data_IF_400189295028
#
_entry.id   IF_400189295028
#
_cell.length_a   1.000
_cell.length_b   1.000
_cell.length_c   1.000
_cell.angle_alpha   90.00
_cell.angle_beta   90.00
_cell.angle_gamma   90.00
#
_symmetry.space_group_name_H-M   'P 1'
#
loop_
_entity.id
_entity.type
_entity.pdbx_description
1 polymer ?
#
# COMPACT_ATOMS: atom_id res chain seq x y z
N UNK A 1 -15.23 -80.59 34.01
CA UNK A 1 -14.49 -80.61 32.50
C UNK A 1 -14.74 -79.13 32.30
N UNK A 2 -13.67 -78.22 32.78
CA UNK A 2 -14.73 -76.54 32.59
C UNK A 2 -13.59 -76.20 31.81
N UNK A 3 -14.42 -75.66 30.89
CA UNK A 3 -13.82 -74.83 29.76
C UNK A 3 -14.06 -72.80 29.96
N UNK A 4 -12.88 -72.29 30.12
CA UNK A 4 -12.82 -70.98 30.40
C UNK A 4 -12.29 -70.42 29.49
N UNK A 5 -13.55 -69.65 28.18
CA UNK A 5 -13.53 -68.65 27.70
C UNK A 5 -12.84 -67.53 27.87
N UNK A 6 -11.46 -67.19 27.25
CA UNK A 6 -11.15 -65.59 27.95
C UNK A 6 -11.52 -64.78 27.26
N UNK A 7 -11.86 -63.99 27.47
CA UNK A 7 -13.17 -63.10 26.43
C UNK A 7 -11.82 -61.62 26.87
N UNK A 8 -11.29 -61.28 25.46
CA UNK A 8 -10.25 -60.18 25.45
C UNK A 8 -11.38 -59.18 25.10
N UNK A 9 -11.14 -57.88 25.81
CA UNK A 9 -11.83 -56.49 25.31
C UNK A 9 -10.85 -55.83 24.69
N UNK A 10 -11.04 -55.80 23.38
CA UNK A 10 -9.82 -54.77 22.81
C UNK A 10 -10.18 -53.73 23.01
N UNK A 11 -9.77 -52.73 23.69
CA UNK A 11 -10.33 -51.52 23.87
C UNK A 11 -9.43 -50.81 22.63
N UNK A 12 -10.07 -50.58 22.01
CA UNK A 12 -9.33 -49.03 20.82
C UNK A 12 -9.64 -48.57 21.17
N UNK A 13 -8.49 -47.42 21.46
CA UNK A 13 -8.33 -46.29 21.54
C UNK A 13 -7.77 -45.68 20.64
N UNK A 14 -9.11 -45.04 20.28
CA UNK A 14 -8.98 -44.00 18.42
C UNK A 14 -7.87 -43.06 19.13
N UNK A 15 -6.82 -42.89 18.65
CA UNK A 15 -5.63 -41.69 18.36
C UNK A 15 -6.78 -40.87 17.37
N UNK A 16 -7.48 -40.19 17.47
CA UNK A 16 -7.49 -38.76 17.11
C UNK A 16 -6.54 -38.01 16.48
N UNK A 17 -5.60 -38.19 15.60
CA UNK A 17 -4.49 -37.66 14.93
C UNK A 17 -5.17 -36.43 14.28
N UNK A 18 -5.70 -35.33 15.25
CA UNK A 18 -5.61 -34.40 14.68
C UNK A 18 -4.51 -34.12 13.69
N UNK A 19 -5.26 -33.84 12.34
CA UNK A 19 -4.34 -33.42 11.00
C UNK A 19 -3.92 -32.20 11.38
N UNK A 20 -2.84 -31.92 12.00
CA UNK A 20 -2.61 -30.60 11.94
C UNK A 20 -2.89 -29.89 9.81
N UNK A 21 -4.08 -29.20 10.31
CA UNK A 21 -4.09 -28.62 8.93
C UNK A 21 -2.87 -27.57 8.78
N UNK A 22 -2.39 -27.36 7.94
CA UNK A 22 -1.03 -26.68 7.10
C UNK A 22 -2.13 -25.22 7.40
N UNK A 23 -1.73 -24.30 8.93
CA UNK A 23 -1.78 -23.04 8.94
C UNK A 23 -2.11 -22.55 7.70
N UNK A 24 -3.59 -22.15 7.25
CA UNK A 24 -4.07 -21.78 5.90
C UNK A 24 -3.99 -20.04 6.47
N UNK A 25 -2.43 -19.87 5.84
CA UNK A 25 -1.71 -18.46 5.65
C UNK A 25 -2.76 -17.15 4.85
N UNK A 26 -3.46 -16.23 5.71
CA UNK A 26 -3.89 -15.34 4.70
C UNK A 26 -2.87 -14.42 3.59
N UNK A 27 -2.84 -14.62 2.74
CA UNK A 27 -2.38 -13.61 1.85
C UNK A 27 -2.68 -12.77 1.63
N UNK A 28 -1.88 -11.64 1.79
CA UNK A 28 -1.82 -9.85 1.59
C UNK A 28 -1.47 -9.59 0.34
N UNK A 29 -1.84 -9.30 -0.19
CA UNK A 29 -1.29 -7.85 -1.55
C UNK A 29 -1.27 -6.70 -1.19
N UNK A 30 -0.56 -5.71 -0.76
CA UNK A 30 -0.73 -4.76 -1.00
C UNK A 30 0.05 -3.52 -1.07
N UNK A 31 -0.36 -2.37 -1.42
CA UNK A 31 0.38 -0.58 -1.67
C UNK A 31 1.84 -0.84 -1.50
N UNK A 32 2.42 -0.49 -1.58
CA UNK A 32 4.05 -0.34 -0.64
C UNK A 32 3.80 0.94 0.04
N UNK A 33 3.35 2.08 -0.25
CA UNK A 33 2.74 2.80 1.15
C UNK A 33 1.95 2.35 2.09
N UNK A 34 1.50 1.09 1.90
CA UNK A 34 0.61 0.61 3.56
C UNK A 34 1.65 -0.72 4.31
N UNK A 35 2.78 -1.17 4.09
CA UNK A 35 3.93 -1.68 4.28
C UNK A 35 4.26 -1.56 5.34
N UNK A 36 4.91 -0.54 6.19
CA UNK A 36 4.50 -0.12 7.80
C UNK A 36 3.40 -0.58 8.71
N UNK A 37 2.24 0.01 8.29
CA UNK A 37 0.92 -0.14 8.69
C UNK A 37 0.26 -1.59 8.90
N UNK A 38 0.18 -2.46 7.43
CA UNK A 38 -0.65 -3.37 7.60
C UNK A 38 0.86 -4.48 7.86
N UNK A 39 2.13 -4.10 7.96
CA UNK A 39 3.13 -4.95 8.90
C UNK A 39 2.41 -5.40 10.60
N UNK A 40 2.25 -4.06 10.99
CA UNK A 40 1.84 -4.30 12.26
C UNK A 40 0.58 -4.54 12.62
N UNK A 41 -0.37 -4.10 11.45
CA UNK A 41 -1.63 -4.91 11.78
C UNK A 41 -1.81 -6.32 11.54
N UNK A 42 -0.96 -7.07 10.33
CA UNK A 42 -0.63 -8.09 10.54
C UNK A 42 -0.14 -9.15 11.59
N UNK A 43 0.82 -8.24 12.36
CA UNK A 43 1.08 -8.63 13.66
C UNK A 43 0.31 -8.92 14.90
N UNK A 44 -0.53 -8.32 14.68
CA UNK A 44 -1.69 -7.35 15.86
C UNK A 44 -2.61 -9.01 15.39
N UNK A 45 -2.85 -9.16 14.20
CA UNK A 45 -3.92 -10.25 13.93
C UNK A 45 -3.19 -11.61 14.02
N UNK A 46 -2.16 -11.63 13.79
CA UNK A 46 -1.27 -12.98 14.14
C UNK A 46 -1.59 -13.35 15.48
N UNK A 47 -1.29 -12.37 16.13
CA UNK A 47 -2.15 -12.52 17.80
C UNK A 47 -3.11 -12.75 18.55
N UNK A 48 -4.03 -12.23 17.68
CA UNK A 48 -5.43 -12.85 18.25
C UNK A 48 -6.06 -13.55 18.01
N UNK A 49 -5.54 -14.14 16.15
CA UNK A 49 -6.42 -15.14 15.71
C UNK A 49 -5.36 -16.71 15.86
N UNK A 50 -4.13 -16.36 15.73
CA UNK A 50 -3.40 -17.53 15.37
C UNK A 50 -3.19 -17.93 14.12
N UNK A 51 -3.75 -16.98 12.77
CA UNK A 51 -3.42 -17.38 11.52
C UNK A 51 -2.40 -16.46 11.61
N UNK A 52 -1.15 -16.96 10.30
CA UNK A 52 -0.25 -16.61 9.66
C UNK A 52 -0.58 -15.16 8.54
N UNK A 53 -0.62 -14.32 8.19
CA UNK A 53 -0.41 -13.56 6.97
C UNK A 53 0.61 -13.23 6.64
N UNK A 54 0.96 -14.12 5.26
CA UNK A 54 2.18 -13.44 4.19
C UNK A 54 1.56 -12.34 3.29
N UNK A 55 2.52 -11.24 3.55
CA UNK A 55 2.12 -9.91 2.75
C UNK A 55 3.20 -10.01 1.58
N UNK A 56 2.63 -9.57 0.47
CA UNK A 56 3.64 -8.94 -0.69
C UNK A 56 2.89 -7.42 -0.62
N UNK A 57 4.19 -6.70 -0.82
CA UNK A 57 4.40 -4.91 -1.00
C UNK A 57 4.40 -4.63 -2.56
N UNK A 58 4.33 -3.89 -2.64
CA UNK A 58 4.34 -3.03 -4.33
C UNK A 58 3.29 -2.66 -5.00
N UNK A 59 3.58 -1.72 -6.04
CA UNK A 59 2.86 -1.08 -6.67
C UNK A 59 1.50 -1.49 -7.01
N UNK A 60 0.48 -0.74 -7.20
CA UNK A 60 -1.19 -1.51 -6.81
C UNK A 60 -1.55 -1.95 -8.17
N UNK A 61 -1.06 -1.07 -9.48
CA UNK A 61 -1.29 -1.59 -10.79
C UNK A 61 -1.01 -3.05 -11.09
N UNK A 62 0.72 -3.41 -10.95
CA UNK A 62 1.38 -4.07 -10.78
C UNK A 62 0.91 -5.42 -9.86
N UNK A 63 0.68 -5.34 -8.63
CA UNK A 63 0.16 -6.50 -7.89
C UNK A 63 -1.72 -6.41 -8.54
N UNK A 64 -2.34 -6.15 -8.90
CA UNK A 64 -3.55 -6.33 -9.56
C UNK A 64 -3.26 -6.89 -10.92
N UNK A 65 -2.30 -6.30 -11.79
CA UNK A 65 -2.26 -7.24 -12.93
C UNK A 65 -1.73 -8.83 -12.21
N UNK A 66 -0.72 -8.93 -11.45
CA UNK A 66 -0.24 -10.57 -11.06
C UNK A 66 -1.19 -11.01 -10.41
N UNK A 67 -2.50 -10.08 -9.86
CA UNK A 67 -3.30 -11.23 -9.43
C UNK A 67 -4.83 -11.61 -10.44
N UNK A 68 -4.37 -10.95 -11.20
CA UNK A 68 -5.51 -11.02 -12.79
C UNK A 68 -4.70 -12.52 -13.34
N UNK A 69 -3.64 -12.36 -13.23
CA UNK A 69 -3.17 -13.61 -13.99
C UNK A 69 -2.54 -15.18 -13.15
N UNK A 70 -3.60 -15.14 -11.46
CA UNK A 70 -3.99 -16.04 -11.00
C UNK A 70 -2.54 -16.27 -9.65
N UNK A 71 -2.15 -14.75 -9.49
CA UNK A 71 -1.47 -15.01 -8.08
C UNK A 71 -2.60 -15.27 -6.96
N UNK A 72 -1.72 -16.36 -5.86
CA UNK A 72 -2.45 -16.93 -5.07
C UNK A 72 -2.47 -15.44 -3.85
N UNK A 73 -3.65 -15.03 -3.45
CA UNK A 73 -4.06 -13.77 -2.86
C UNK A 73 -5.21 -13.73 -1.86
N UNK A 74 -5.39 -13.52 -1.07
CA UNK A 74 -6.82 -13.65 -0.35
C UNK A 74 -7.47 -12.11 -0.07
N UNK A 75 -6.25 -11.09 0.54
CA UNK A 75 -6.90 -9.80 0.76
C UNK A 75 -5.94 -9.07 -0.03
N UNK A 76 -6.49 -7.88 -1.31
CA UNK A 76 -5.73 -7.06 -1.89
C UNK A 76 -6.02 -5.59 -1.23
N UNK A 77 -5.21 -4.75 -1.25
CA UNK A 77 -5.34 -3.40 -0.11
C UNK A 77 -4.56 -2.01 -1.17
N UNK A 78 -5.38 -1.55 -2.01
CA UNK A 78 -4.73 -0.63 -2.89
C UNK A 78 -4.38 0.42 -2.90
N UNK A 79 -3.42 1.44 -3.02
CA UNK A 79 -3.36 2.82 -2.72
C UNK A 79 -4.35 3.43 -3.40
N UNK A 80 -5.73 2.80 -4.71
CA UNK A 80 -6.59 3.59 -5.19
C UNK A 80 -7.77 2.77 -5.01
N UNK A 81 -9.00 3.25 -5.89
CA UNK A 81 -10.12 2.61 -5.48
C UNK A 81 -10.37 1.59 -6.77
N UNK A 82 -9.80 2.29 -7.76
CA UNK A 82 -9.76 1.53 -9.42
C UNK A 82 -9.36 0.14 -9.79
N UNK A 83 -8.05 -0.18 -8.90
CA UNK A 83 -7.53 -1.67 -9.31
C UNK A 83 -8.51 -2.87 -8.56
N UNK A 84 -8.76 -2.32 -7.09
CA UNK A 84 -9.96 -3.48 -6.65
C UNK A 84 -10.95 -3.23 -7.37
N UNK A 85 -11.67 -2.30 -7.69
CA UNK A 85 -12.60 -2.33 -8.53
C UNK A 85 -12.83 -3.05 -9.60
N UNK A 86 -11.78 -2.96 -10.47
CA UNK A 86 -11.42 -3.71 -11.95
C UNK A 86 -11.78 -4.94 -11.35
N UNK A 87 -11.08 -5.68 -10.27
CA UNK A 87 -11.28 -7.07 -10.07
C UNK A 87 -12.49 -7.51 -9.53
N UNK A 88 -13.13 -6.47 -9.09
CA UNK A 88 -14.70 -7.11 -8.46
C UNK A 88 -15.34 -6.89 -9.84
N UNK A 89 -15.22 -6.04 -10.79
CA UNK A 89 -15.87 -5.84 -12.53
C UNK A 89 -15.58 -7.01 -13.07
N UNK A 90 -14.60 -8.35 -12.90
CA UNK A 90 -13.95 -9.46 -13.34
C UNK A 90 -14.57 -10.16 -12.92
N UNK A 91 -15.31 -10.45 -11.98
CA UNK A 91 -15.90 -11.11 -10.94
C UNK A 91 -14.51 -12.28 -9.86
N UNK A 92 -13.38 -11.24 -9.91
CA UNK A 92 -11.98 -12.15 -9.20
C UNK A 92 -12.03 -11.60 -7.82
N UNK A 93 -12.64 -10.57 -7.36
CA UNK A 93 -13.10 -10.45 -5.81
C UNK A 93 -14.59 -10.06 -5.75
N UNK A 94 -14.53 -10.17 -4.25
CA UNK A 94 -16.01 -9.46 -3.59
C UNK A 94 -15.62 -7.73 -3.86
N UNK A 95 -17.09 -7.35 -2.88
CA UNK A 95 -17.12 -5.66 -3.02
C UNK A 95 -15.89 -5.05 -2.37
N UNK A 96 -15.82 -3.92 -3.05
CA UNK A 96 -14.17 -2.68 -2.25
C UNK A 96 -14.89 -1.81 -1.90
N UNK A 97 -14.17 -1.94 -0.88
CA UNK A 97 -14.72 -1.01 0.69
C UNK A 97 -13.12 0.26 0.96
N UNK A 98 -13.15 1.45 0.83
CA UNK A 98 -13.11 2.41 0.42
C UNK A 98 -12.37 1.96 2.62
N UNK A 99 -10.96 1.78 2.65
CA UNK A 99 -10.59 1.76 4.06
C UNK A 99 -9.46 2.61 4.86
N UNK A 100 -8.88 3.43 3.83
CA UNK A 100 -7.94 4.71 4.61
C UNK A 100 -7.63 5.42 3.14
N UNK A 101 -7.77 6.56 3.58
CA UNK A 101 -7.20 7.86 2.77
C UNK A 101 -5.79 8.16 3.43
N UNK A 102 -4.93 8.86 2.20
CA UNK A 102 -3.89 9.35 2.35
C UNK A 102 -3.57 10.72 1.23
N UNK A 103 -2.61 11.46 1.69
CA UNK A 103 -2.50 12.71 0.78
C UNK A 103 -1.39 12.73 0.08
N UNK A 104 -0.97 13.45 -1.57
CA UNK A 104 0.54 13.81 -1.75
C UNK A 104 1.18 14.68 -1.12
N UNK A 105 2.51 14.67 -0.96
CA UNK A 105 3.42 15.82 -0.42
C UNK A 105 4.35 16.04 -1.20
N UNK A 106 5.34 16.97 -1.54
CA UNK A 106 6.55 16.94 -1.96
C UNK A 106 7.82 16.14 -0.97
N UNK A 107 8.45 15.55 -1.40
CA UNK A 107 9.93 15.21 -0.59
C UNK A 107 10.59 15.63 -1.44
N UNK A 108 11.51 16.63 -0.54
CA UNK A 108 12.94 17.64 -1.00
C UNK A 108 13.90 17.49 -0.70
N UNK A 109 14.88 17.67 -1.47
CA UNK A 109 16.60 17.28 -0.72
C UNK A 109 16.51 18.45 0.07
N UNK A 110 17.80 18.48 1.15
CA UNK A 110 18.42 19.03 2.00
C UNK A 110 18.44 20.38 1.17
N UNK A 111 18.73 21.54 1.90
CA UNK A 111 18.82 23.09 1.40
C UNK A 111 18.15 23.60 -0.25
N UNK A 112 17.13 22.56 -0.52
CA UNK A 112 16.37 23.18 -1.36
C UNK A 112 15.31 24.35 -0.98
N UNK A 113 15.68 25.28 -1.37
CA UNK A 113 14.22 26.47 -0.66
C UNK A 113 13.31 26.24 -1.40
N UNK A 114 12.36 25.78 -0.91
CA UNK A 114 11.01 25.76 -1.37
C UNK A 114 9.86 25.38 0.29
N UNK A 115 8.78 26.03 -0.28
CA UNK A 115 7.72 25.86 0.79
C UNK A 115 6.18 26.02 -0.04
N UNK A 116 5.37 25.32 0.49
CA UNK A 116 4.20 25.25 0.30
C UNK A 116 3.58 26.24 -0.99
N UNK A 117 4.13 27.52 -0.87
CA UNK A 117 3.51 28.56 -1.76
C UNK A 117 4.44 28.25 -2.52
N UNK A 118 5.85 28.67 -2.66
CA UNK A 118 6.51 28.46 -3.61
C UNK A 118 6.91 27.08 -4.37
N UNK A 119 6.09 26.10 -4.11
CA UNK A 119 6.11 24.22 -4.29
C UNK A 119 6.03 24.54 -5.94
N UNK A 120 4.94 25.11 -6.75
CA UNK A 120 4.80 25.16 -7.68
C UNK A 120 6.07 25.52 -9.02
N UNK A 121 6.44 26.65 -8.68
CA UNK A 121 7.86 27.31 -9.14
C UNK A 121 8.78 26.86 -9.27
N UNK A 122 9.15 25.82 -7.98
CA UNK A 122 10.63 25.19 -7.86
C UNK A 122 9.99 23.87 -8.65
N UNK A 123 8.79 22.88 -8.93
CA UNK A 123 8.07 22.11 -9.56
C UNK A 123 8.75 22.50 -11.24
N UNK A 124 8.39 23.72 -11.94
CA UNK A 124 8.45 24.05 -13.03
C UNK A 124 9.97 24.35 -13.43
N UNK A 125 10.54 24.93 -11.98
CA UNK A 125 12.53 25.40 -12.27
C UNK A 125 13.46 23.90 -13.62
N UNK A 126 13.72 24.75 -14.90
CA UNK A 126 13.90 23.60 -15.49
C UNK A 126 15.26 22.98 -14.81
N UNK A 127 15.89 23.73 -13.65
CA UNK A 127 17.14 23.32 -12.99
C UNK A 127 16.83 21.99 -11.83
N UNK A 128 15.18 22.12 -11.56
CA UNK A 128 15.09 21.16 -10.48
C UNK A 128 14.69 19.67 -11.07
N UNK A 129 14.76 18.94 -10.57
CA UNK A 129 14.49 17.21 -11.05
C UNK A 129 13.20 17.00 -10.67
N UNK A 130 12.27 16.57 -11.35
CA UNK A 130 10.94 16.51 -10.20
C UNK A 130 11.15 14.61 -10.58
N UNK A 131 10.89 13.93 -9.01
CA UNK A 131 10.75 12.78 -9.61
C UNK A 131 9.79 12.21 -8.95
N UNK A 132 8.75 11.46 -9.91
CA UNK A 132 7.21 10.47 -9.53
C UNK A 132 7.34 9.11 -9.65
N UNK A 133 6.17 8.47 -9.30
CA UNK A 133 5.99 6.95 -9.61
C UNK A 133 5.59 6.94 -10.90
N UNK A 134 5.51 5.36 -11.65
CA UNK A 134 5.12 5.52 -13.32
C UNK A 134 3.68 5.55 -13.29
N UNK A 135 2.88 6.23 -13.39
CA UNK A 135 1.46 6.12 -13.65
C UNK A 135 0.97 4.87 -14.17
N UNK A 136 -0.28 4.77 -13.83
CA UNK A 136 -1.24 3.07 -13.98
C UNK A 136 -0.53 2.29 -13.44
N UNK A 137 0.77 1.88 -13.18
CA UNK A 137 1.29 0.87 -12.53
C UNK A 137 1.10 1.36 -11.10
N UNK A 138 1.63 2.51 -10.84
CA UNK A 138 1.56 3.27 -9.41
C UNK A 138 0.69 4.21 -8.98
N UNK A 139 -0.28 4.07 -8.38
CA UNK A 139 -1.03 5.18 -8.59
C UNK A 139 -0.46 6.54 -7.52
N UNK A 140 0.45 6.49 -7.32
CA UNK A 140 1.00 7.81 -7.08
C UNK A 140 1.82 8.25 -8.16
N UNK A 141 2.32 8.03 -8.79
CA UNK A 141 1.77 8.02 -10.35
C UNK A 141 0.74 9.06 -10.99
N UNK A 142 -0.37 8.59 -10.91
CA UNK A 142 -1.55 8.58 -11.34
C UNK A 142 -2.16 10.32 -10.32
N UNK A 143 -2.19 10.24 -9.03
CA UNK A 143 -2.18 11.30 -8.36
C UNK A 143 -0.99 12.61 -8.98
N UNK A 144 0.30 12.30 -8.91
CA UNK A 144 0.63 12.95 -9.58
C UNK A 144 0.72 13.85 -10.98
N UNK A 145 -0.05 12.67 -12.10
CA UNK A 145 -0.67 13.70 -12.69
C UNK A 145 -1.84 14.59 -12.25
N UNK A 146 -2.78 13.89 -11.16
CA UNK A 146 -3.54 14.84 -11.23
C UNK A 146 -3.19 16.60 -10.33
N UNK A 147 -2.23 16.41 -9.70
CA UNK A 147 -1.28 17.71 -9.34
C UNK A 147 -0.65 18.27 -10.47
N UNK A 148 -0.14 17.62 -11.54
CA UNK A 148 -0.01 18.67 -12.64
C UNK A 148 -1.31 19.13 -13.58
N UNK A 149 -2.52 18.32 -13.53
CA UNK A 149 -3.76 19.34 -13.74
C UNK A 149 -4.17 19.80 -13.54
N UNK A 150 -3.79 20.29 -12.31
CA UNK A 150 -4.26 21.11 -11.25
C UNK A 150 -3.71 22.65 -11.44
N UNK A 151 -1.91 21.79 -11.12
CA UNK A 151 -1.29 22.73 -11.88
C UNK A 151 -1.71 23.75 -13.32
N UNK A 152 -2.37 23.13 -14.23
CA UNK A 152 -3.01 24.11 -15.11
C UNK A 152 -3.72 25.18 -14.95
N UNK A 153 -4.50 25.19 -14.10
CA UNK A 153 -5.37 26.09 -13.50
C UNK A 153 -4.81 27.61 -13.02
N UNK A 154 -3.51 27.24 -12.52
CA UNK A 154 -2.77 28.56 -12.00
C UNK A 154 -1.86 28.84 -12.83
N UNK A 155 -1.28 28.04 -13.59
CA UNK A 155 -0.44 29.07 -14.57
C UNK A 155 -0.34 27.70 -15.96
N UNK A 156 -0.81 28.69 -17.28
CA UNK A 156 -0.51 27.78 -18.44
C UNK A 156 0.33 26.59 -18.86
N UNK A 157 -0.25 26.22 -19.47
CA UNK A 157 1.39 24.98 -20.03
C UNK A 157 2.00 24.36 -18.95
N UNK A 158 1.25 24.76 -17.31
CA UNK A 158 2.40 24.02 -16.30
C UNK A 158 2.25 22.45 -15.97
N UNK A 159 1.01 21.84 -16.73
CA UNK A 159 0.62 20.58 -16.80
C UNK A 159 1.62 19.85 -18.03
N UNK A 160 1.72 20.31 -19.35
CA UNK A 160 2.52 20.18 -20.14
C UNK A 160 4.13 20.38 -19.90
N UNK A 161 4.64 21.23 -18.94
CA UNK A 161 6.12 21.14 -18.46
C UNK A 161 6.15 20.47 -17.35
N UNK A 162 5.22 20.22 -16.70
CA UNK A 162 5.10 18.76 -15.34
C UNK A 162 5.76 18.01 -15.77
N UNK A 163 4.62 16.89 -16.96
CA UNK A 163 4.51 15.84 -17.42
C UNK A 163 5.55 15.60 -18.07
N UNK A 164 6.29 16.50 -19.12
CA UNK A 164 7.80 16.62 -19.85
C UNK A 164 8.79 16.00 -18.58
N UNK A 165 8.68 16.84 -17.65
CA UNK A 165 9.99 17.08 -16.79
C UNK A 165 9.95 15.43 -16.22
N UNK A 166 8.69 15.28 -15.79
CA UNK A 166 8.93 14.33 -14.49
C UNK A 166 9.56 12.74 -14.57
N UNK A 167 10.83 12.72 -14.17
CA UNK A 167 11.25 11.71 -13.61
C UNK A 167 10.36 10.67 -13.46
N UNK A 168 9.98 9.62 -14.07
CA UNK A 168 9.33 8.13 -13.48
C UNK A 168 10.09 7.19 -12.51
N UNK A 169 10.68 7.87 -11.36
CA UNK A 169 11.48 6.39 -11.31
C UNK A 169 11.15 5.08 -9.98
N UNK A 170 10.40 4.90 -9.89
CA UNK A 170 9.94 4.18 -9.01
C UNK A 170 8.16 3.62 -9.32
N UNK A 171 8.12 2.31 -9.29
CA UNK A 171 6.77 2.00 -9.70
C UNK A 171 6.14 1.02 -10.43
N UNK A 172 7.22 0.88 -11.53
CA UNK A 172 7.32 0.40 -12.65
C UNK A 172 7.70 -1.44 -12.30
N UNK A 173 7.39 -1.99 -13.05
CA UNK A 173 8.50 -3.40 -13.31
C UNK A 173 10.04 -3.33 -13.71
N UNK A 174 10.34 -1.98 -14.63
CA UNK A 174 11.46 -1.87 -14.82
C UNK A 174 12.39 -0.83 -13.41
N UNK A 175 11.35 -0.36 -12.63
CA UNK A 175 11.86 0.33 -11.72
C UNK A 175 13.36 -0.28 -11.11
N UNK A 176 14.40 0.56 -10.86
CA UNK A 176 15.76 0.09 -9.37
C UNK A 176 15.23 -0.23 -8.72
N UNK A 177 15.51 -0.93 -8.05
CA UNK A 177 15.16 -1.59 -6.17
C UNK A 177 16.08 -0.40 -5.69
N UNK A 178 15.67 0.06 -4.36
CA UNK A 178 16.91 0.63 -3.15
C UNK A 178 17.79 -0.57 -2.78
N UNK A 179 18.66 -0.41 -2.52
CA UNK A 179 19.30 -1.23 -0.86
C UNK A 179 18.45 -1.80 -0.23
N UNK A 180 18.53 -3.02 0.50
CA UNK A 180 17.84 -3.49 0.80
C UNK A 180 17.36 -2.83 2.09
N UNK A 181 16.64 -2.28 2.85
CA UNK A 181 16.50 -1.45 3.93
C UNK A 181 15.55 0.06 3.73
N UNK A 182 16.37 0.23 2.56
CA UNK A 182 16.44 1.98 2.27
C UNK A 182 14.80 1.95 1.95
N UNK A 183 14.49 3.35 2.06
CA UNK A 183 13.40 3.83 1.61
C UNK A 183 13.59 4.58 0.12
N UNK A 184 12.37 4.07 -0.72
CA UNK A 184 12.94 4.49 -2.49
C UNK A 184 12.86 5.94 -2.56
N UNK A 185 11.67 6.19 -2.26
CA UNK A 185 11.62 7.69 -2.33
C UNK A 185 13.34 8.61 -1.67
N UNK A 186 13.73 8.79 -0.46
CA UNK A 186 14.40 9.02 0.24
C UNK A 186 15.90 8.70 -0.22
N UNK A 187 16.18 7.50 -1.22
CA UNK A 187 16.87 6.71 -1.74
C UNK A 187 17.16 7.68 -2.92
N UNK A 188 16.52 7.84 -4.05
CA UNK A 188 16.01 8.69 -5.13
C UNK A 188 17.16 9.60 -4.87
N UNK A 189 16.25 10.32 -3.66
CA UNK A 189 16.99 11.92 -3.67
C UNK A 189 18.18 11.85 -3.01
N UNK A 190 19.17 11.02 -2.08
CA UNK A 190 20.15 10.60 -1.94
C UNK A 190 21.23 10.51 -3.05
N UNK A 191 20.77 9.62 -3.96
CA UNK A 191 21.66 9.65 -5.21
C UNK A 191 21.66 10.63 -5.86
N UNK A 192 21.13 11.96 -5.81
CA UNK A 192 20.91 12.95 -6.79
C UNK A 192 19.96 12.64 -7.73
N UNK A 193 19.08 11.73 -7.86
CA UNK A 193 18.02 11.30 -9.06
C UNK A 193 16.98 12.18 -9.55
N UNK A 194 16.50 13.00 -8.09
CA UNK A 194 15.55 13.59 -7.86
C UNK A 194 15.83 14.97 -7.05
N UNK A 195 15.52 15.94 -6.77
CA UNK A 195 15.42 17.16 -6.17
C UNK A 195 14.16 17.38 -4.89
N UNK A 196 13.36 16.96 -6.09
CA UNK A 196 11.91 16.96 -5.18
C UNK A 196 11.31 15.42 -5.61
N UNK A 197 10.51 14.87 -4.93
CA UNK A 197 10.02 13.50 -5.41
C UNK A 197 8.35 13.71 -4.83
N UNK A 198 7.50 13.38 -5.99
CA UNK A 198 5.76 13.70 -5.38
C UNK A 198 5.46 12.09 -4.93
N UNK A 199 5.01 11.88 -3.26
CA UNK A 199 5.03 11.02 -2.65
C UNK A 199 4.12 10.95 -1.79
N UNK A 200 3.48 10.04 -1.53
CA UNK A 200 2.30 9.87 0.02
C UNK A 200 3.06 10.64 1.01
N UNK A 201 2.48 11.39 1.74
CA UNK A 201 3.10 11.88 3.03
C UNK A 201 3.14 10.87 4.21
N UNK A 202 3.01 9.49 3.87
CA UNK A 202 3.20 8.46 4.88
C UNK A 202 4.60 8.14 4.81
N UNK A 203 4.44 7.95 3.39
CA UNK A 203 6.03 7.47 2.24
C UNK A 203 6.71 8.46 2.76
N UNK A 204 6.79 9.74 2.07
CA UNK A 204 7.74 10.92 2.74
C UNK A 204 8.20 11.20 4.22
N UNK A 205 7.46 10.81 4.82
CA UNK A 205 7.35 10.60 6.84
C UNK A 205 8.93 9.49 6.95
N UNK A 206 8.33 8.25 6.09
CA UNK A 206 8.97 7.46 6.51
C UNK A 206 10.56 7.38 6.01
N UNK A 207 10.61 8.19 4.96
CA UNK A 207 11.94 8.54 3.90
C UNK A 207 12.81 9.53 5.15
N UNK A 208 12.13 10.65 5.75
CA UNK A 208 12.49 11.57 6.58
C UNK A 208 13.31 11.12 7.68
N UNK A 209 12.25 9.56 8.12
CA UNK A 209 12.97 8.99 9.69
C UNK A 209 14.40 8.54 9.28
N UNK A 210 14.43 7.96 7.99
CA UNK A 210 15.72 7.32 7.53
C UNK A 210 16.68 8.15 7.54
N UNK A 211 16.36 9.66 6.84
CA UNK A 211 17.05 10.53 6.35
C UNK A 211 16.25 11.65 6.89
N UNK A 212 16.95 12.76 7.98
CA UNK A 212 16.19 13.94 8.79
C UNK A 212 16.62 15.00 7.83
N UNK A 213 17.60 14.93 7.01
CA UNK A 213 17.57 16.13 6.16
C UNK A 213 16.67 16.72 5.10
N UNK A 214 15.78 15.69 4.95
CA UNK A 214 14.76 15.70 3.98
C UNK A 214 13.49 16.35 4.68
N UNK A 215 13.80 17.35 3.55
CA UNK A 215 12.38 18.32 3.81
C UNK A 215 10.68 17.71 3.26
N UNK A 216 9.57 17.90 4.05
CA UNK A 216 8.24 17.57 4.05
C UNK A 216 7.66 18.74 3.52
N UNK A 217 7.16 18.90 2.37
CA UNK A 217 6.57 20.07 1.99
C UNK A 217 5.18 19.47 1.66
N UNK A 218 4.00 19.94 2.47
CA UNK A 218 2.49 20.47 2.11
C UNK A 218 2.23 20.78 0.28
N UNK A 219 1.51 20.16 -0.79
CA UNK A 219 0.98 20.54 -1.40
C UNK A 219 -0.12 21.68 -1.21
N UNK A 220 0.19 23.46 -1.68
CA UNK A 220 -0.88 23.92 -1.33
C UNK A 220 -2.03 23.55 -1.40
N UNK A 221 -3.14 24.01 -0.84
CA UNK A 221 -4.94 23.75 -1.17
C UNK A 221 -5.17 23.52 -2.59
N UNK A 222 -4.98 24.41 -3.39
CA UNK A 222 -5.39 24.40 -4.98
C UNK A 222 -4.52 23.18 -5.32
N UNK A 223 -3.48 22.26 -4.98
CA UNK A 223 -2.44 21.47 -5.80
C UNK A 223 -2.75 20.35 -4.90
N UNK A 224 -3.61 20.19 -3.81
CA UNK A 224 -4.04 19.30 -2.89
C UNK A 224 -4.57 18.11 -3.66
N UNK A 225 -4.16 17.18 -3.64
CA UNK A 225 -4.42 15.63 -3.56
C UNK A 225 -4.80 14.50 -2.62
N UNK A 226 -6.25 13.78 -2.63
CA UNK A 226 -6.07 12.62 -1.64
C UNK A 226 -6.36 11.93 -2.33
N UNK A 227 -6.04 10.28 -1.58
CA UNK A 227 -5.41 9.21 -2.00
C UNK A 227 -6.61 8.25 -1.39
N UNK A 228 -7.58 7.73 -2.24
CA UNK A 228 -8.65 6.66 -1.67
C UNK A 228 -8.25 5.21 -1.99
N UNK A 229 -8.13 4.67 -0.64
CA UNK A 229 -7.81 3.16 -0.57
C UNK A 229 -8.73 2.07 -0.30
N UNK A 230 -8.64 1.41 -1.24
CA UNK A 230 -9.72 0.44 -1.36
C UNK A 230 -9.09 -1.25 -1.23
N UNK A 231 -10.15 -1.48 -0.60
CA UNK A 231 -9.84 -2.99 0.13
C UNK A 231 -10.81 -4.09 -0.59
N UNK A 232 -10.43 -4.93 -0.89
CA UNK A 232 -10.91 -6.25 -1.42
C UNK A 232 -10.82 -7.88 -1.00
N UNK A 233 -11.53 -8.82 -0.83
CA UNK A 233 -11.24 -10.00 -0.45
C UNK A 233 -11.78 -10.28 -1.86
N UNK A 234 -10.56 -11.27 -2.03
CA UNK A 234 -10.55 -12.15 -3.24
C UNK A 234 -11.68 -13.20 -3.02
N UNK A 235 -12.25 -13.22 -4.56
CA UNK A 235 -13.52 -14.58 -4.97
C UNK A 235 -12.89 -15.81 -4.55
N UNK A 236 -13.78 -16.51 -3.27
CA UNK A 236 -13.15 -18.01 -3.35
C UNK A 236 -11.99 -17.95 -2.10
N UNK A 237 -11.73 -16.92 -1.60
CA UNK A 237 -10.76 -17.09 -0.66
C UNK A 237 -10.99 -17.51 0.52
N UNK A 238 -10.15 -18.26 1.39
CA UNK A 238 -10.36 -18.76 2.73
C UNK A 238 -11.09 -18.11 4.13
N UNK A 239 -11.84 -18.18 4.96
CA UNK A 239 -12.58 -17.75 6.34
C UNK A 239 -11.64 -16.62 6.34
N UNK A 240 -10.26 -17.25 6.92
CA UNK A 240 -9.27 -16.12 7.13
C UNK A 240 -8.76 -14.50 6.29
N UNK A 241 -9.29 -14.74 5.66
CA UNK A 241 -9.23 -13.81 4.67
C UNK A 241 -9.98 -13.11 4.87
N UNK A 242 -11.34 -12.99 5.06
CA UNK A 242 -12.17 -12.11 5.61
C UNK A 242 -12.30 -11.33 7.35
N UNK A 243 -11.74 -12.63 8.01
CA UNK A 243 -11.29 -12.18 9.05
C UNK A 243 -10.72 -10.94 9.16
N UNK A 244 -8.85 -11.18 8.31
CA UNK A 244 -7.97 -10.37 8.43
C UNK A 244 -8.22 -8.98 7.53
N UNK A 245 -9.66 -9.14 6.81
CA UNK A 245 -10.17 -7.87 5.94
C UNK A 245 -10.92 -6.88 7.14
N UNK A 246 -11.88 -7.69 8.34
CA UNK A 246 -12.80 -7.62 9.01
C UNK A 246 -11.60 -6.35 9.98
N UNK A 247 -10.53 -7.35 10.34
CA UNK A 247 -9.33 -6.89 11.61
C UNK A 247 -8.84 -5.89 11.16
N UNK A 248 -8.29 -5.00 9.90
CA UNK A 248 -8.06 -3.99 8.84
C UNK A 248 -8.96 -2.78 9.49
N UNK A 249 -10.44 -3.16 8.75
CA UNK A 249 -11.58 -2.21 9.10
C UNK A 249 -11.91 -1.97 10.75
N UNK A 250 -11.44 -2.58 11.86
CA UNK A 250 -11.94 -2.33 13.12
C UNK A 250 -10.99 -1.34 13.79
N UNK A 251 -11.66 -0.71 14.93
CA UNK A 251 -10.74 0.21 15.43
C UNK A 251 -9.74 0.45 15.86
N UNK A 252 -9.06 -0.86 16.04
CA UNK A 252 -7.77 -1.42 16.26
C UNK A 252 -6.94 -1.14 15.39
N UNK A 253 -6.89 -1.74 14.03
CA UNK A 253 -6.46 -2.00 12.76
C UNK A 253 -6.80 -0.35 12.23
N UNK A 254 -7.85 0.64 12.34
CA UNK A 254 -7.52 1.86 11.84
C UNK A 254 -7.27 2.42 13.13
N UNK A 255 -6.64 2.19 14.28
CA UNK A 255 -5.79 2.93 14.70
C UNK A 255 -4.33 3.02 14.88
N UNK A 256 -3.97 1.65 14.28
CA UNK A 256 -2.39 1.17 13.79
C UNK A 256 -2.25 2.47 12.73
N UNK A 257 -3.43 2.28 11.34
CA UNK A 257 -3.35 3.13 10.45
C UNK A 257 -2.90 4.72 10.47
N UNK A 258 -3.93 4.97 11.38
CA UNK A 258 -3.93 6.45 12.15
C UNK A 258 -2.31 7.16 12.80
N UNK A 259 -1.75 5.61 13.13
CA UNK A 259 -0.18 6.10 13.77
C UNK A 259 0.63 6.18 12.67
N UNK A 260 0.28 5.65 11.45
CA UNK A 260 1.42 5.83 10.51
C UNK A 260 0.76 7.25 9.82
N UNK A 261 -0.46 7.65 10.02
CA UNK A 261 -0.46 8.97 8.88
C UNK A 261 -1.76 8.75 8.04
N UNK A 262 -2.23 7.69 8.26
CA UNK A 262 -3.35 7.45 7.09
C UNK A 262 -4.76 7.95 8.04
N UNK A 263 -5.69 8.42 7.32
CA UNK A 263 -6.39 8.64 7.68
C UNK A 263 -8.01 7.70 7.57
N UNK A 264 -8.93 7.90 8.62
CA UNK A 264 -9.85 6.67 8.58
C UNK A 264 -11.23 7.70 7.36
N UNK A 265 -11.97 6.58 6.98
CA UNK A 265 -13.01 6.96 6.07
C UNK A 265 -14.22 8.27 6.81
N UNK A 266 -14.09 9.30 6.49
CA UNK A 266 -15.03 10.15 6.71
C UNK A 266 -16.52 9.93 6.86
N UNK A 267 -17.26 8.81 8.20
CA UNK A 267 -18.72 9.03 7.85
C UNK A 267 -19.23 10.11 6.72
N UNK A 268 -20.21 10.31 6.18
CA UNK A 268 -20.99 11.35 5.68
C UNK A 268 -21.10 11.69 6.71
N UNK A 269 -21.27 13.07 6.66
CA UNK A 269 -21.93 13.95 8.12
C UNK A 269 -23.94 13.84 8.11
#
# INVERSE_FOLDING_TARGET
MLNRRLLMVATMMGLLMRSATASDAVFLHAAGSLRGALTEVSQEFEKSSHLKVRAKFGASGLLKDEIADGAKTGVFASANMEHPQALAEANKSGPVVLFARNKLCALARPGLAATSDTLLERMLDPQVRLGTSTPKADPSGDYALEVFRKAEAIRPNAQSVLQKKALQLTGSAASVAPPTGRNIYGWHIAEGRADIFLAYCTAARDAQKENPGLQIIALPDVLAVSADYGLTVMAGALPGAYQFALFILSSEGQRILASYGFSAPNLPN
#
